data_IF_539130765141
#
_entry.id   IF_539130765141
#
_cell.length_a   1.000
_cell.length_b   1.000
_cell.length_c   1.000
_cell.angle_alpha   90.00
_cell.angle_beta   90.00
_cell.angle_gamma   90.00
#
_symmetry.space_group_name_H-M   'P 1'
#
loop_
_entity.id
_entity.type
_entity.pdbx_description
1 polymer ?
#
# COMPACT_ATOMS: atom_id res chain seq x y z
N UNK A 1 -40.49 -27.58 -5.08
CA UNK A 1 -39.09 -27.13 -4.31
C UNK A 1 -38.00 -27.17 -5.43
N UNK A 2 -37.79 -26.14 -5.75
CA UNK A 2 -36.22 -25.85 -6.12
C UNK A 2 -35.93 -24.27 -6.75
N UNK A 3 -36.74 -23.31 -6.35
CA UNK A 3 -36.43 -21.88 -6.63
C UNK A 3 -35.77 -21.29 -5.02
N UNK A 4 -35.30 -21.60 -3.80
CA UNK A 4 -34.42 -21.63 -2.39
C UNK A 4 -32.95 -21.14 -2.51
N UNK A 5 -32.58 -22.68 -3.32
CA UNK A 5 -31.17 -22.74 -3.66
C UNK A 5 -30.00 -21.82 -4.25
N UNK A 6 -31.13 -21.91 -5.65
CA UNK A 6 -30.23 -20.86 -6.39
C UNK A 6 -29.75 -19.04 -5.82
N UNK A 7 -31.31 -18.69 -4.64
CA UNK A 7 -31.27 -17.28 -3.79
C UNK A 7 -30.10 -17.24 -3.33
N UNK A 8 -29.93 -18.70 -2.74
CA UNK A 8 -29.38 -18.25 -1.19
C UNK A 8 -28.07 -18.50 -2.17
N UNK A 9 -27.74 -19.49 -2.85
CA UNK A 9 -26.21 -19.54 -3.62
C UNK A 9 -26.06 -18.44 -4.03
N UNK A 10 -26.64 -17.57 -5.00
CA UNK A 10 -26.52 -16.12 -5.44
C UNK A 10 -25.82 -14.85 -4.55
N UNK A 11 -26.66 -14.90 -3.65
CA UNK A 11 -26.63 -14.25 -2.04
C UNK A 11 -25.01 -14.27 -1.50
N UNK A 12 -25.33 -15.71 -1.30
CA UNK A 12 -23.78 -16.22 -0.62
C UNK A 12 -22.48 -15.65 -1.78
N UNK A 13 -22.47 -15.61 -2.75
CA UNK A 13 -21.37 -15.62 -3.86
C UNK A 13 -21.41 -13.65 -3.93
N UNK A 14 -22.60 -13.07 -3.42
CA UNK A 14 -22.41 -11.60 -3.86
C UNK A 14 -22.05 -11.23 -2.26
N UNK A 15 -22.14 -11.62 -1.23
CA UNK A 15 -21.15 -11.17 0.16
C UNK A 15 -19.83 -11.84 -0.13
N UNK A 16 -19.74 -12.72 -0.75
CA UNK A 16 -18.27 -13.36 -0.81
C UNK A 16 -17.53 -12.19 -1.66
N UNK A 17 -18.36 -11.49 -2.51
CA UNK A 17 -17.57 -10.36 -3.68
C UNK A 17 -17.57 -8.87 -3.43
N UNK A 18 -18.19 -9.09 -1.92
CA UNK A 18 -18.12 -7.41 -1.20
C UNK A 18 -17.59 -7.97 0.07
N UNK A 19 -16.30 -8.19 0.49
CA UNK A 19 -15.76 -7.88 1.82
C UNK A 19 -14.49 -7.79 1.88
N UNK A 20 -14.07 -7.13 2.74
CA UNK A 20 -12.93 -6.63 3.22
C UNK A 20 -11.97 -7.42 2.97
N UNK A 21 -11.99 -8.86 2.63
CA UNK A 21 -11.24 -9.79 2.79
C UNK A 21 -10.75 -9.44 1.00
N UNK A 22 -11.75 -9.37 0.34
CA UNK A 22 -11.60 -8.90 -0.91
C UNK A 22 -10.89 -7.93 -1.41
N UNK A 23 -10.98 -7.08 -0.85
CA UNK A 23 -10.04 -5.80 -0.54
C UNK A 23 -8.45 -5.76 -0.41
N UNK A 24 -8.32 -6.33 0.47
CA UNK A 24 -7.12 -7.41 0.98
C UNK A 24 -6.49 -7.99 -0.35
N UNK A 25 -6.69 -9.09 -0.77
CA UNK A 25 -6.48 -9.83 -1.67
C UNK A 25 -6.29 -9.21 -3.29
N UNK A 26 -7.32 -8.29 -3.42
CA UNK A 26 -7.44 -7.14 -4.66
C UNK A 26 -6.20 -6.41 -4.35
N UNK A 27 -5.45 -5.86 -3.66
CA UNK A 27 -4.19 -5.27 -3.08
C UNK A 27 -2.83 -5.97 -3.51
N UNK A 28 -3.17 -6.86 -2.94
CA UNK A 28 -1.95 -7.99 -3.23
C UNK A 28 -1.79 -8.38 -4.53
N UNK A 29 -2.70 -8.65 -5.50
CA UNK A 29 -3.38 -8.39 -7.14
C UNK A 29 -2.41 -7.87 -7.65
N UNK A 30 -2.71 -6.39 -7.56
CA UNK A 30 -2.73 -4.88 -7.77
C UNK A 30 -1.46 -4.33 -7.48
N UNK A 31 -1.05 -4.91 -6.43
CA UNK A 31 0.68 -5.03 -6.24
C UNK A 31 1.31 -5.44 -7.00
N UNK A 32 1.14 -6.77 -6.90
CA UNK A 32 2.26 -7.51 -7.85
C UNK A 32 1.90 -7.13 -9.57
N UNK A 33 0.66 -7.35 -9.64
CA UNK A 33 0.56 -6.63 -11.35
C UNK A 33 1.41 -5.19 -11.38
N UNK A 34 1.77 -4.31 -10.65
CA UNK A 34 2.04 -3.25 -10.71
C UNK A 34 3.81 -2.95 -10.68
N UNK A 35 3.99 -3.81 -10.17
CA UNK A 35 5.56 -3.84 -9.21
C UNK A 35 6.25 -3.70 -10.45
N UNK A 36 6.28 -4.59 -11.95
CA UNK A 36 7.60 -4.33 -12.84
C UNK A 36 7.44 -2.53 -13.08
N UNK A 37 6.42 -2.02 -12.73
CA UNK A 37 6.31 -0.41 -13.92
C UNK A 37 6.32 0.13 -12.43
N UNK A 38 6.53 0.56 -11.83
CA UNK A 38 7.32 1.01 -10.13
C UNK A 38 8.01 1.71 -10.78
N UNK A 39 8.06 3.35 -10.37
CA UNK A 39 8.56 4.07 -10.67
C UNK A 39 9.54 4.50 -12.14
N UNK A 40 8.48 4.36 -12.96
CA UNK A 40 8.89 4.53 -14.37
C UNK A 40 8.30 6.09 -14.22
N UNK A 41 8.87 7.48 -14.58
CA UNK A 41 8.45 8.58 -14.76
C UNK A 41 8.66 9.09 -15.91
N UNK A 42 9.28 8.61 -17.19
CA UNK A 42 9.30 9.00 -18.35
C UNK A 42 8.48 7.74 -19.23
N UNK A 43 7.16 8.15 -19.71
CA UNK A 43 6.24 7.27 -20.38
C UNK A 43 6.69 6.34 -21.64
N UNK A 44 7.70 7.35 -22.09
CA UNK A 44 8.32 6.50 -23.24
C UNK A 44 9.21 5.37 -23.12
N UNK A 45 10.08 5.89 -21.91
CA UNK A 45 10.53 4.41 -21.44
C UNK A 45 9.76 3.56 -20.78
N UNK A 46 8.68 3.77 -20.18
CA UNK A 46 7.49 2.53 -19.86
C UNK A 46 6.81 2.03 -20.95
N UNK A 47 6.73 2.69 -22.10
CA UNK A 47 5.99 1.81 -23.22
C UNK A 47 6.87 1.57 -24.08
N UNK A 48 8.13 1.52 -24.24
CA UNK A 48 9.64 1.00 -24.68
C UNK A 48 9.64 -0.71 -24.24
N UNK A 49 9.60 -0.51 -22.64
CA UNK A 49 9.73 -1.59 -21.70
C UNK A 49 8.76 -2.60 -21.87
N UNK A 50 7.63 -2.33 -21.85
CA UNK A 50 6.26 -2.73 -21.75
C UNK A 50 5.14 -2.84 -22.05
N UNK A 51 5.21 -1.41 -22.91
CA UNK A 51 4.01 -1.66 -24.24
C UNK A 51 2.34 -1.77 -23.65
N UNK A 52 1.75 -2.30 -23.86
CA UNK A 52 0.36 -2.55 -23.72
C UNK A 52 0.82 -3.75 -22.79
N UNK A 53 0.74 -3.31 -21.40
CA UNK A 53 1.16 -3.80 -20.08
C UNK A 53 -0.14 -4.09 -19.61
N UNK A 54 -0.01 -6.15 -19.67
CA UNK A 54 -0.85 -6.62 -18.60
C UNK A 54 -0.87 -7.90 -17.93
N UNK A 55 -1.12 -7.89 -16.93
CA UNK A 55 -1.23 -9.36 -16.06
C UNK A 55 0.29 -9.45 -15.37
N UNK A 56 1.05 -10.11 -14.53
CA UNK A 56 2.56 -10.69 -14.13
C UNK A 56 3.10 -10.66 -14.83
N UNK A 57 4.41 -9.56 -14.60
CA UNK A 57 5.60 -9.49 -15.40
C UNK A 57 6.32 -9.68 -14.18
N UNK A 58 7.84 -10.10 -14.50
CA UNK A 58 8.98 -10.00 -14.24
C UNK A 58 9.60 -8.43 -14.35
N UNK A 59 10.27 -8.15 -13.38
CA UNK A 59 11.23 -6.30 -13.58
C UNK A 59 11.85 -6.53 -14.44
N UNK A 60 11.86 -5.49 -15.13
CA UNK A 60 13.28 -5.46 -16.66
C UNK A 60 14.27 -4.83 -15.86
N UNK A 61 15.45 -5.22 -15.89
CA UNK A 61 17.11 -5.41 -15.57
C UNK A 61 17.56 -4.36 -17.02
N UNK A 62 17.41 -3.39 -16.97
CA UNK A 62 18.41 -2.20 -16.66
C UNK A 62 16.57 -1.34 -17.12
N UNK A 63 16.80 -0.51 -15.44
CA UNK A 63 16.04 0.29 -15.52
C UNK A 63 16.02 2.08 -15.58
N UNK A 64 15.91 2.24 -16.73
CA UNK A 64 16.33 3.73 -17.65
C UNK A 64 16.21 4.56 -16.92
N UNK A 65 14.69 4.60 -16.07
CA UNK A 65 14.21 5.76 -15.67
C UNK A 65 14.90 5.86 -13.70
N UNK A 66 15.50 4.88 -13.34
CA UNK A 66 16.08 4.72 -12.49
C UNK A 66 16.50 5.79 -11.16
N UNK A 67 16.16 5.95 -10.34
CA UNK A 67 16.72 7.46 -9.72
C UNK A 67 17.71 6.81 -8.70
N UNK A 68 17.87 5.83 -8.29
CA UNK A 68 18.80 5.21 -7.32
C UNK A 68 19.69 5.32 -6.90
N UNK A 69 20.27 6.07 -8.06
CA UNK A 69 21.87 6.32 -8.10
C UNK A 69 22.01 8.03 -7.78
N UNK A 70 20.77 8.27 -7.30
CA UNK A 70 21.09 9.89 -6.21
C UNK A 70 20.37 9.93 -5.54
N UNK A 71 20.95 8.41 -4.45
CA UNK A 71 20.22 7.74 -3.58
C UNK A 71 21.78 7.30 -2.68
N UNK A 72 21.51 7.58 -1.38
CA UNK A 72 22.59 6.75 -0.49
C UNK A 72 21.94 6.41 0.81
N UNK A 73 22.61 5.10 0.89
CA UNK A 73 21.90 4.13 1.83
C UNK A 73 22.92 3.85 2.82
N UNK A 74 23.36 4.49 4.15
CA UNK A 74 24.15 4.30 5.18
C UNK A 74 24.07 3.66 6.13
N UNK A 75 23.52 2.64 6.99
CA UNK A 75 22.69 2.41 8.17
C UNK A 75 24.26 2.35 8.91
N UNK A 76 23.88 2.96 10.11
CA UNK A 76 24.86 3.23 11.59
C UNK A 76 24.84 2.49 11.78
N UNK A 77 24.10 1.38 12.12
CA UNK A 77 24.25 -0.12 12.84
C UNK A 77 23.60 -1.02 11.97
N UNK A 78 23.81 -2.01 12.79
CA UNK A 78 22.92 -3.32 11.86
C UNK A 78 21.76 -3.21 12.52
N UNK A 79 21.27 -2.83 13.71
CA UNK A 79 19.67 -2.02 13.87
C UNK A 79 18.84 -1.14 12.66
N UNK A 80 19.76 -0.42 12.08
CA UNK A 80 19.42 0.26 10.88
C UNK A 80 19.58 -0.66 9.44
N UNK A 81 20.02 -1.76 9.46
CA UNK A 81 20.62 -1.93 7.95
C UNK A 81 19.14 -3.15 7.35
N UNK A 82 17.85 -2.30 7.27
CA UNK A 82 16.81 -2.97 6.65
C UNK A 82 16.79 -3.55 5.05
N UNK A 83 18.30 -2.87 4.77
CA UNK A 83 18.69 -3.34 3.05
C UNK A 83 19.89 -4.92 3.51
N UNK A 84 20.35 -5.17 3.84
CA UNK A 84 21.28 -5.68 4.18
C UNK A 84 22.58 -5.96 2.69
N UNK A 85 22.16 -7.18 1.66
CA UNK A 85 23.18 -7.33 0.53
C UNK A 85 22.57 -6.24 -0.54
N UNK A 86 21.45 -5.72 -0.87
CA UNK A 86 20.91 -4.81 -1.27
C UNK A 86 20.86 -3.76 -1.56
N UNK A 87 21.59 -3.52 0.00
CA UNK A 87 22.42 -1.83 -0.09
C UNK A 87 23.62 -1.48 -1.36
N UNK A 88 24.73 -2.52 -1.48
CA UNK A 88 25.41 -2.23 -2.76
C UNK A 88 24.69 -1.88 -4.21
N UNK A 89 23.77 -1.94 -4.15
CA UNK A 89 23.29 -1.30 -5.27
C UNK A 89 22.86 0.72 -5.11
N UNK A 90 22.49 0.85 -4.30
CA UNK A 90 22.11 2.23 -3.95
C UNK A 90 23.49 2.67 -4.79
N UNK A 91 23.29 4.72 -5.23
CA UNK A 91 23.72 4.74 -5.72
C UNK A 91 24.28 4.38 -7.38
N UNK A 92 24.35 2.86 -7.99
CA UNK A 92 24.05 2.53 -9.46
C UNK A 92 23.03 3.52 -10.20
N UNK A 93 23.28 3.26 -11.36
CA UNK A 93 22.30 3.37 -12.46
C UNK A 93 21.80 2.35 -12.73
N UNK A 94 20.39 2.51 -13.56
CA UNK A 94 20.02 1.21 -14.43
C UNK A 94 18.91 0.09 -13.19
N UNK A 95 19.28 0.43 -12.11
CA UNK A 95 18.81 -0.76 -10.79
C UNK A 95 17.42 -0.86 -10.91
N UNK A 96 16.91 -1.44 -11.45
CA UNK A 96 15.18 -1.42 -10.80
C UNK A 96 15.10 -1.64 -9.64
N UNK A 97 13.64 -1.21 -9.02
CA UNK A 97 13.85 -0.87 -7.39
C UNK A 97 13.59 -2.37 -6.73
N UNK A 98 12.86 -3.24 -7.72
CA UNK A 98 12.24 -4.72 -7.55
C UNK A 98 13.47 -5.66 -8.38
N UNK A 99 14.20 -5.18 -8.71
CA UNK A 99 14.79 -6.08 -9.50
C UNK A 99 15.09 -7.96 -9.13
N UNK A 100 14.83 -8.17 -7.96
CA UNK A 100 15.06 -9.65 -7.62
C UNK A 100 13.86 -10.20 -7.13
N UNK A 101 12.31 -9.78 -7.32
CA UNK A 101 11.22 -10.00 -7.23
C UNK A 101 10.75 -11.10 -8.53
N UNK A 102 10.39 -11.80 -8.50
CA UNK A 102 9.54 -12.38 -9.50
C UNK A 102 8.29 -12.10 -10.31
N UNK A 103 7.57 -12.31 -11.41
CA UNK A 103 6.82 -12.15 -11.80
C UNK A 103 5.47 -13.09 -10.64
N UNK A 104 4.18 -12.14 -10.10
CA UNK A 104 3.32 -12.20 -8.93
C UNK A 104 4.10 -12.18 -7.65
N UNK A 105 5.80 -11.35 -7.37
CA UNK A 105 5.81 -11.57 -6.13
C UNK A 105 4.89 -10.01 -5.81
N UNK A 106 4.92 -9.81 -4.38
CA UNK A 106 4.37 -8.24 -3.70
C UNK A 106 5.57 -7.53 -3.45
N UNK A 107 5.88 -6.32 -3.38
CA UNK A 107 6.27 -5.38 -2.98
C UNK A 107 6.58 -6.05 -1.31
N UNK A 108 7.81 -4.93 -0.94
CA UNK A 108 8.13 -4.95 0.40
C UNK A 108 6.77 -3.92 1.14
N UNK A 109 5.51 -3.19 1.01
CA UNK A 109 4.97 -2.74 1.46
C UNK A 109 3.40 -3.88 1.54
N UNK A 110 3.57 -4.83 0.20
CA UNK A 110 2.33 -5.20 0.64
C UNK A 110 3.08 -6.95 1.15
N UNK A 111 4.42 -7.22 0.87
CA UNK A 111 4.65 -8.55 2.09
C UNK A 111 3.98 -8.31 4.11
N UNK A 112 4.61 -6.26 4.28
CA UNK A 112 4.25 -6.09 5.17
C UNK A 112 2.62 -5.96 5.66
N UNK A 113 1.76 -6.44 4.69
CA UNK A 113 1.02 -5.98 4.86
C UNK A 113 0.53 -7.19 5.31
N UNK A 114 0.60 -8.37 4.28
CA UNK A 114 0.43 -10.09 4.29
C UNK A 114 1.02 -10.15 6.12
N UNK A 115 2.07 -9.82 6.49
CA UNK A 115 2.39 -10.08 7.65
C UNK A 115 1.65 -9.02 8.93
N UNK A 116 0.83 -8.22 8.50
CA UNK A 116 0.52 -7.75 9.67
C UNK A 116 -1.15 -8.75 9.60
N UNK A 117 -1.49 -9.00 8.33
CA UNK A 117 -2.65 -10.09 8.81
C UNK A 117 -2.39 -11.21 9.26
N UNK A 118 -0.97 -12.18 9.04
CA UNK A 118 -1.10 -12.83 9.63
C UNK A 118 -0.56 -12.86 11.05
N UNK A 119 0.20 -11.90 11.54
CA UNK A 119 0.34 -11.62 13.13
C UNK A 119 -0.59 -11.33 13.56
N UNK A 120 -1.44 -10.36 13.24
CA UNK A 120 -2.25 -10.13 14.02
C UNK A 120 -3.94 -11.33 14.58
N UNK A 121 -4.21 -11.87 13.03
CA UNK A 121 -4.96 -13.17 13.36
C UNK A 121 -4.34 -14.09 14.35
N UNK A 122 -3.09 -14.44 14.25
CA UNK A 122 -2.57 -15.52 15.32
C UNK A 122 -2.64 -15.04 16.86
N UNK A 123 -2.76 -13.34 17.12
CA UNK A 123 -2.70 -12.87 18.03
C UNK A 123 -4.08 -12.44 18.24
N UNK A 124 -5.43 -13.10 17.70
CA UNK A 124 -6.79 -12.36 18.01
C UNK A 124 -6.98 -11.26 17.75
N UNK A 125 -6.43 -10.28 17.87
CA UNK A 125 -6.25 -8.50 17.76
C UNK A 125 -5.11 -7.87 17.75
N UNK A 126 -5.63 -6.79 16.78
CA UNK A 126 -4.38 -6.03 16.73
C UNK A 126 -3.87 -5.12 17.75
N UNK A 127 -2.42 -5.34 18.13
CA UNK A 127 -2.13 -4.28 19.00
C UNK A 127 -0.77 -3.76 18.23
N UNK A 128 -0.76 -2.27 18.40
CA UNK A 128 0.63 -2.04 17.68
C UNK A 128 1.90 -1.86 18.29
N UNK A 129 1.65 -2.22 19.59
CA UNK A 129 2.85 -2.37 19.75
C UNK A 129 3.68 -3.89 19.38
N UNK A 130 2.87 -4.80 19.83
CA UNK A 130 3.34 -6.14 18.89
C UNK A 130 3.10 -6.57 17.58
N UNK A 131 2.73 -5.61 16.72
CA UNK A 131 2.93 -5.19 15.48
C UNK A 131 4.00 -4.62 14.88
N UNK A 132 4.55 -3.48 15.51
CA UNK A 132 5.89 -3.00 15.79
C UNK A 132 6.91 -3.50 16.09
N UNK A 133 7.00 -4.73 17.06
CA UNK A 133 7.56 -5.62 17.24
C UNK A 133 7.93 -6.54 16.03
N UNK A 134 7.36 -7.31 15.87
CA UNK A 134 7.08 -7.55 14.14
C UNK A 134 7.62 -7.56 13.12
N UNK A 135 7.03 -6.33 12.92
CA UNK A 135 7.87 -5.12 11.77
C UNK A 135 9.37 -5.18 12.10
N UNK A 136 9.83 -5.36 12.89
CA UNK A 136 11.24 -5.00 13.38
C UNK A 136 12.07 -6.21 13.68
N UNK A 137 11.11 -7.32 13.70
CA UNK A 137 11.51 -8.77 13.77
C UNK A 137 11.89 -8.63 12.27
N UNK A 138 11.00 -8.79 10.81
CA UNK A 138 11.14 -9.02 9.64
C UNK A 138 11.89 -8.45 9.00
N UNK A 139 11.65 -7.02 8.92
CA UNK A 139 12.67 -5.95 8.59
C UNK A 139 14.29 -6.29 8.85
N UNK A 140 14.20 -6.95 9.81
CA UNK A 140 16.01 -6.89 10.77
C UNK A 140 16.59 -8.65 10.42
N UNK A 141 15.71 -9.04 9.74
CA UNK A 141 15.81 -10.80 9.73
C UNK A 141 16.24 -11.04 8.08
N UNK A 142 17.42 -11.44 8.01
CA UNK A 142 18.57 -11.49 6.24
C UNK A 142 17.49 -11.84 5.76
N UNK A 143 17.18 -11.57 4.13
CA UNK A 143 16.01 -12.45 3.49
C UNK A 143 14.95 -12.37 3.26
N UNK A 144 14.62 -11.95 4.68
CA UNK A 144 13.02 -11.77 4.41
C UNK A 144 12.36 -11.19 3.42
N UNK A 145 12.81 -9.99 2.89
CA UNK A 145 12.55 -9.21 1.68
C UNK A 145 13.69 -9.28 1.23
N UNK A 146 13.45 -9.05 -0.66
CA UNK A 146 14.45 -8.81 -1.68
C UNK A 146 14.39 -7.63 -2.01
N UNK A 147 13.49 -6.67 -2.20
CA UNK A 147 13.32 -4.89 -2.08
C UNK A 147 14.64 -4.56 -2.34
N UNK A 148 14.96 -4.15 -3.25
CA UNK A 148 16.39 -3.02 -3.47
C UNK A 148 16.12 -1.76 -2.67
N UNK A 149 14.93 -1.22 -2.85
CA UNK A 149 14.62 0.00 -2.26
C UNK A 149 13.69 -0.41 -0.77
N UNK A 150 13.74 0.43 0.04
CA UNK A 150 13.15 0.80 0.93
C UNK A 150 12.65 2.20 1.22
N UNK A 151 11.50 2.56 1.26
CA UNK A 151 11.18 3.81 1.35
C UNK A 151 11.47 4.97 2.77
N UNK A 152 11.40 6.43 2.11
CA UNK A 152 12.29 7.27 3.72
C UNK A 152 11.89 7.15 4.44
N UNK A 153 10.31 6.57 5.48
CA UNK A 153 10.03 6.41 6.24
C UNK A 153 10.46 4.73 6.88
N UNK A 154 10.74 4.22 6.21
CA UNK A 154 10.99 2.75 6.87
C UNK A 154 12.93 3.14 7.07
N UNK A 155 13.64 3.89 6.46
CA UNK A 155 15.04 3.81 6.92
C UNK A 155 15.17 4.75 7.79
N UNK A 156 14.28 6.41 8.25
CA UNK A 156 13.92 6.67 9.12
C UNK A 156 13.38 5.98 10.28
N UNK A 157 12.49 5.40 10.70
CA UNK A 157 11.89 4.90 11.35
C UNK A 157 13.29 3.53 11.77
N UNK A 158 14.17 2.86 10.89
CA UNK A 158 14.75 1.85 11.56
C UNK A 158 16.74 2.62 12.15
N UNK A 159 16.36 3.95 11.58
CA UNK A 159 17.33 5.02 12.05
C UNK A 159 16.75 5.41 13.89
N UNK A 160 15.87 5.83 13.98
CA UNK A 160 14.88 5.96 15.07
C UNK A 160 15.26 5.08 16.16
N UNK A 161 14.92 3.54 15.90
CA UNK A 161 15.05 2.60 16.38
C UNK A 161 16.67 2.75 16.83
N UNK A 162 17.38 2.00 16.04
CA UNK A 162 19.05 2.02 16.21
C UNK A 162 19.59 3.19 16.80
N UNK A 163 18.32 4.45 17.28
CA UNK A 163 19.35 5.31 18.20
C UNK A 163 18.51 5.32 19.86
N UNK A 164 17.78 4.35 19.48
CA UNK A 164 16.62 3.79 20.95
C UNK A 164 15.92 4.79 20.84
N UNK A 165 15.13 5.47 20.46
CA UNK A 165 13.85 5.97 21.13
C UNK A 165 13.14 4.58 20.87
N UNK A 166 12.13 5.00 22.14
CA UNK A 166 10.62 3.65 22.35
C UNK A 166 10.54 3.78 21.12
N UNK A 167 9.49 2.23 20.78
CA UNK A 167 9.37 1.35 19.42
C UNK A 167 8.06 2.54 18.96
N UNK A 168 6.82 2.94 19.74
CA UNK A 168 6.15 3.61 19.25
C UNK A 168 6.43 5.73 19.19
N UNK A 169 7.68 5.25 19.15
CA UNK A 169 7.99 6.43 18.70
C UNK A 169 9.11 6.66 17.85
N UNK A 170 9.25 5.64 17.32
CA UNK A 170 10.06 5.57 15.79
C UNK A 170 9.84 6.41 14.32
N UNK A 171 8.37 6.32 14.59
CA UNK A 171 7.58 6.78 12.76
C UNK A 171 7.74 8.38 13.03
N UNK A 172 7.66 8.78 11.75
CA UNK A 172 7.99 10.33 11.47
C UNK A 172 6.91 10.91 10.91
N UNK A 173 6.57 12.14 10.85
CA UNK A 173 5.56 12.74 9.88
C UNK A 173 6.02 13.10 8.77
N UNK A 174 5.53 11.78 7.91
CA UNK A 174 5.22 11.79 6.73
C UNK A 174 3.99 11.58 5.67
N UNK A 175 3.80 11.96 4.34
CA UNK A 175 2.62 12.03 3.65
C UNK A 175 2.89 11.47 2.61
N UNK A 176 3.91 10.32 2.45
CA UNK A 176 3.68 9.26 1.53
C UNK A 176 2.22 8.62 1.33
N UNK A 177 2.34 8.29 -0.09
CA UNK A 177 1.17 6.89 0.06
C UNK A 177 1.13 6.03 0.20
N UNK A 178 2.46 5.22 0.72
CA UNK A 178 2.91 4.17 1.36
C UNK A 178 2.41 3.68 2.77
N UNK A 179 2.09 4.85 3.32
CA UNK A 179 1.23 4.85 5.19
C UNK A 179 -0.38 4.22 4.34
N UNK A 180 -0.57 4.33 3.57
CA UNK A 180 -2.44 3.69 3.46
C UNK A 180 -2.07 2.31 3.19
N UNK A 181 -0.70 1.32 2.40
CA UNK A 181 -1.17 -0.11 1.97
C UNK A 181 -1.12 -0.66 2.88
N UNK A 182 -1.10 -0.94 4.25
CA UNK A 182 -1.82 -1.84 4.98
C UNK A 182 -2.84 -1.57 5.38
N UNK A 183 -3.93 -0.98 5.24
CA UNK A 183 -4.88 -0.78 5.48
C UNK A 183 -6.01 -1.93 5.35
N UNK A 184 -6.23 -2.39 4.02
CA UNK A 184 -7.03 -3.16 3.74
C UNK A 184 -6.36 -4.53 4.21
N UNK A 185 -5.35 -4.98 4.69
CA UNK A 185 -4.91 -5.94 5.27
C UNK A 185 -5.62 -5.90 6.84
N UNK A 186 -5.59 -4.69 7.67
CA UNK A 186 -5.93 -4.33 8.92
C UNK A 186 -7.34 -5.03 9.00
N UNK A 187 -8.41 -4.24 7.90
CA UNK A 187 -9.56 -3.93 8.17
C UNK A 187 -9.94 -5.63 7.74
N UNK A 188 -9.24 -6.26 6.74
CA UNK A 188 -9.78 -7.83 6.74
C UNK A 188 -9.31 -8.43 7.55
N UNK A 189 -8.06 -8.54 8.27
CA UNK A 189 -7.70 -8.93 10.19
C UNK A 189 -9.22 -8.91 10.91
N UNK A 190 -9.43 -7.74 10.84
CA UNK A 190 -10.83 -6.96 11.94
C UNK A 190 -11.97 -7.89 11.21
N UNK A 191 -12.46 -7.84 10.39
CA UNK A 191 -13.52 -8.53 9.61
C UNK A 191 -13.29 -10.60 9.61
N UNK A 192 -12.28 -10.74 9.76
CA UNK A 192 -12.48 -12.32 10.04
C UNK A 192 -11.97 -12.70 11.79
N UNK A 193 -11.48 -11.87 12.65
CA UNK A 193 -12.19 -11.99 14.13
C UNK A 193 -13.23 -11.17 14.68
N UNK A 194 -14.12 -10.89 13.56
CA UNK A 194 -15.45 -10.93 13.37
C UNK A 194 -15.66 -9.32 14.67
N UNK A 195 -14.83 -8.36 14.29
CA UNK A 195 -14.30 -6.93 14.95
C UNK A 195 -15.11 -6.01 13.76
N UNK A 196 -16.28 -5.92 13.04
CA UNK A 196 -16.89 -5.25 12.70
C UNK A 196 -17.33 -3.93 12.83
N UNK A 197 -17.48 -3.44 14.04
CA UNK A 197 -17.70 -1.86 14.90
C UNK A 197 -16.75 -1.15 13.86
N UNK A 198 -17.63 0.20 12.92
CA UNK A 198 -16.70 1.09 12.26
C UNK A 198 -16.00 1.79 12.78
N UNK A 199 -16.40 1.87 14.15
CA UNK A 199 -15.43 3.30 15.05
C UNK A 199 -14.54 3.17 15.49
N UNK A 200 -14.24 1.33 15.69
CA UNK A 200 -13.15 0.63 16.11
C UNK A 200 -12.25 0.33 14.70
N UNK A 201 -12.81 -0.24 14.14
CA UNK A 201 -11.68 -0.16 12.86
C UNK A 201 -11.11 1.29 12.32
N UNK A 202 -11.92 2.36 12.22
CA UNK A 202 -10.96 3.49 12.32
C UNK A 202 -10.11 3.74 13.09
N UNK A 203 -10.12 4.08 14.43
CA UNK A 203 -9.50 4.02 15.38
C UNK A 203 -8.15 3.17 15.22
N UNK A 204 -8.26 1.69 14.93
CA UNK A 204 -7.58 0.75 14.73
C UNK A 204 -6.91 0.92 13.56
N UNK A 205 -7.27 1.72 12.50
CA UNK A 205 -6.59 2.12 11.01
C UNK A 205 -5.45 3.18 11.57
N UNK A 206 -6.16 4.48 11.87
CA UNK A 206 -5.34 5.65 12.71
C UNK A 206 -4.41 5.27 13.81
N UNK A 207 -4.45 4.56 14.22
CA UNK A 207 -3.29 4.10 15.12
C UNK A 207 -2.00 2.93 14.56
N UNK A 208 -2.41 2.21 13.25
CA UNK A 208 -1.64 1.99 12.34
C UNK A 208 -0.55 2.82 11.78
N UNK A 209 -1.49 3.88 11.55
CA UNK A 209 -0.85 4.53 10.42
C UNK A 209 0.02 6.07 11.32
N UNK A 210 -0.38 5.99 12.32
CA UNK A 210 0.88 7.17 13.14
C UNK A 210 1.94 6.20 13.68
N UNK A 211 1.95 4.72 13.50
CA UNK A 211 3.07 4.27 14.12
C UNK A 211 4.70 4.55 12.89
N UNK A 212 4.28 4.60 11.43
CA UNK A 212 4.86 5.01 10.34
C UNK A 212 4.51 6.45 10.02
N UNK A 213 3.73 7.11 9.76
CA UNK A 213 3.13 8.34 8.94
C UNK A 213 2.44 9.13 9.56
N UNK A 214 2.95 10.05 11.13
CA UNK A 214 2.10 10.67 12.02
C UNK A 214 2.05 11.92 11.28
N UNK A 215 1.03 12.22 9.79
CA UNK A 215 0.83 13.59 8.84
C UNK A 215 -0.50 13.51 9.15
N UNK A 216 -0.96 14.73 9.58
CA UNK A 216 -2.37 14.92 9.00
C UNK A 216 -2.84 14.42 7.35
N UNK A 217 -2.22 14.91 6.47
CA UNK A 217 -2.46 14.01 5.65
C UNK A 217 -3.07 12.69 4.88
N UNK A 218 -1.91 12.30 5.64
CA UNK A 218 -2.13 10.72 5.43
C UNK A 218 -2.99 10.41 6.41
N UNK A 219 -3.34 10.82 7.97
CA UNK A 219 -4.95 10.04 8.48
C UNK A 219 -5.59 10.76 8.00
N UNK A 220 -6.00 11.68 7.09
CA UNK A 220 -7.05 12.07 6.98
C UNK A 220 -7.22 11.33 5.35
N UNK A 221 -6.58 10.61 4.40
CA UNK A 221 -6.78 9.85 3.43
C UNK A 221 -6.89 8.88 3.83
N UNK A 222 -6.12 7.73 5.64
CA UNK A 222 -6.31 6.90 5.92
C UNK A 222 -7.94 7.02 6.68
N UNK A 223 -8.30 7.56 6.80
CA UNK A 223 -9.96 7.79 7.21
C UNK A 223 -11.00 7.71 5.91
N UNK A 224 -10.47 8.55 5.20
CA UNK A 224 -11.46 8.69 3.54
C UNK A 224 -11.45 7.01 2.92
N UNK A 225 -10.39 6.71 2.98
CA UNK A 225 -9.99 5.11 2.67
C UNK A 225 -10.66 4.14 3.72
N UNK A 226 -10.34 4.02 4.42
CA UNK A 226 -11.46 3.19 5.68
C UNK A 226 -12.84 3.52 4.97
N UNK A 227 -13.40 4.65 4.92
CA UNK A 227 -15.28 4.94 4.67
C UNK A 227 -15.29 4.53 3.43
N UNK A 228 -14.56 4.73 2.45
CA UNK A 228 -14.79 3.81 1.30
C UNK A 228 -14.61 2.43 1.39
N UNK A 229 -13.81 2.12 1.93
CA UNK A 229 -13.76 0.24 2.05
C UNK A 229 -14.85 0.01 3.05
N UNK A 230 -15.74 0.53 3.47
CA UNK A 230 -16.91 0.43 4.44
C UNK A 230 -18.01 0.04 3.78
N UNK A 231 -17.90 1.18 2.69
CA UNK A 231 -19.21 1.47 1.86
C UNK A 231 -19.44 0.53 0.37
N UNK A 232 -18.14 0.19 0.44
CA UNK A 232 -17.91 -0.79 -0.43
C UNK A 232 -18.20 -2.39 -0.07
N UNK A 233 -17.90 -2.49 0.73
CA UNK A 233 -18.09 -3.44 1.44
C UNK A 233 -19.55 -3.84 1.88
N UNK A 234 -20.16 -3.23 1.75
CA UNK A 234 -21.81 -2.72 2.17
C UNK A 234 -22.69 -2.80 0.59
N UNK A 235 -21.93 -2.97 0.15
CA UNK A 235 -22.69 -2.88 -1.76
C UNK A 235 -22.68 -2.00 -2.16
N UNK A 236 -22.20 -0.68 -2.23
CA UNK A 236 -22.43 0.09 -2.69
C UNK A 236 -21.26 0.30 -4.14
N UNK A 237 -21.51 0.66 -4.67
CA UNK A 237 -20.69 0.94 -6.29
C UNK A 237 -19.98 2.19 -5.85
N UNK A 238 -18.41 1.94 -6.69
CA UNK A 238 -17.29 2.92 -5.65
C UNK A 238 -18.05 4.39 -6.58
N UNK A 239 -18.48 4.85 -7.64
CA UNK A 239 -19.08 5.40 -8.70
C UNK A 239 -20.10 6.31 -7.36
N UNK A 240 -21.00 5.39 -6.69
CA UNK A 240 -22.21 6.32 -5.70
C UNK A 240 -21.32 6.45 -4.37
N UNK A 241 -20.32 5.68 -3.84
CA UNK A 241 -19.28 5.96 -2.82
C UNK A 241 -19.20 7.48 -3.21
N UNK A 242 -18.12 7.45 -4.31
CA UNK A 242 -17.14 8.94 -4.76
C UNK A 242 -18.02 10.10 -4.66
N UNK A 243 -19.14 9.66 -5.24
CA UNK A 243 -20.12 10.97 -5.59
C UNK A 243 -20.94 11.38 -4.28
N UNK A 244 -21.02 10.33 -3.20
CA UNK A 244 -22.10 10.66 -2.02
C UNK A 244 -21.09 10.81 -1.23
N UNK A 245 -20.35 10.15 -0.19
CA UNK A 245 -19.42 10.33 0.78
C UNK A 245 -18.47 11.45 0.71
N UNK A 246 -18.74 12.82 1.43
CA UNK A 246 -17.80 13.57 2.11
C UNK A 246 -16.71 13.28 1.96
N UNK A 247 -15.81 13.92 0.52
CA UNK A 247 -14.03 13.20 1.15
C UNK A 247 -13.34 14.30 0.79
N UNK A 248 -13.10 15.08 2.02
CA UNK A 248 -12.12 16.55 2.13
C UNK A 248 -11.10 16.59 0.97
N UNK A 249 -10.98 17.68 0.40
CA UNK A 249 -10.08 17.64 -0.92
C UNK A 249 -10.33 16.78 -1.95
N UNK A 250 -11.09 15.82 -2.20
CA UNK A 250 -11.85 15.28 -3.31
C UNK A 250 -12.96 16.07 -3.78
N UNK A 251 -12.58 16.70 -5.14
CA UNK A 251 -13.79 17.25 -5.90
C UNK A 251 -14.54 16.31 -6.60
N UNK A 252 -15.89 16.49 -6.60
CA UNK A 252 -17.00 15.17 -7.06
C UNK A 252 -16.60 15.87 -8.74
N UNK A 253 -16.92 17.37 -8.76
CA UNK A 253 -16.83 17.66 -10.13
C UNK A 253 -15.61 17.26 -10.94
N UNK A 254 -14.33 17.46 -10.19
CA UNK A 254 -13.32 16.89 -11.09
C UNK A 254 -13.11 15.46 -11.50
N UNK A 255 -13.32 14.57 -10.20
CA UNK A 255 -13.46 13.18 -10.41
C UNK A 255 -14.87 13.35 -11.72
N UNK A 256 -15.90 13.71 -11.93
CA UNK A 256 -16.81 13.58 -12.78
C UNK A 256 -16.41 13.82 -14.45
N UNK A 257 -15.36 14.95 -14.01
CA UNK A 257 -14.62 15.43 -15.55
C UNK A 257 -13.77 14.49 -15.81
N UNK A 258 -13.10 13.62 -15.27
CA UNK A 258 -12.09 13.14 -15.41
C UNK A 258 -12.06 11.86 -15.88
N UNK A 259 -13.55 10.94 -15.52
CA UNK A 259 -14.10 10.13 -15.50
C UNK A 259 -13.94 9.36 -17.28
N UNK A 260 -14.28 10.44 -18.29
CA UNK A 260 -14.09 9.62 -19.63
C UNK A 260 -13.05 10.47 -20.12
N UNK A 261 -11.94 10.92 -19.63
CA UNK A 261 -10.37 11.16 -19.84
C UNK A 261 -9.19 9.73 -19.80
N UNK A 262 -8.76 10.09 -20.85
CA UNK A 262 -7.28 8.96 -20.98
C UNK A 262 -7.24 9.49 -19.12
N UNK A 263 -6.39 8.44 -18.90
CA UNK A 263 -5.66 8.25 -17.75
C UNK A 263 -4.63 9.19 -17.66
N UNK A 264 -3.89 8.67 -18.60
CA UNK A 264 -2.63 9.42 -18.86
C UNK A 264 -2.39 10.81 -18.84
N UNK A 265 -3.87 11.48 -19.70
CA UNK A 265 -3.86 12.68 -19.43
C UNK A 265 -4.77 13.19 -18.14
N UNK A 266 -4.93 12.52 -17.14
CA UNK A 266 -5.18 12.61 -15.93
C UNK A 266 -3.77 12.79 -14.89
N UNK A 267 -3.59 11.85 -15.14
CA UNK A 267 -2.10 11.06 -13.98
C UNK A 267 -0.80 11.59 -15.12
N UNK A 268 -0.29 12.54 -14.67
CA UNK A 268 0.69 13.39 -15.21
C UNK A 268 0.76 14.24 -15.82
N UNK A 269 -0.15 14.56 -16.43
CA UNK A 269 -0.82 15.97 -16.99
C UNK A 269 -1.32 17.00 -15.95
N UNK A 270 -2.45 16.16 -15.49
CA UNK A 270 -2.99 17.40 -14.30
C UNK A 270 -2.64 16.97 -12.76
N UNK A 271 -2.26 16.15 -12.65
CA UNK A 271 -2.34 15.06 -11.55
C UNK A 271 -0.38 14.71 -11.43
N UNK A 272 0.66 14.62 -9.87
CA UNK A 272 1.50 14.04 -10.32
C UNK A 272 1.40 12.73 -10.28
N UNK A 273 2.57 12.08 -10.64
CA UNK A 273 2.76 10.48 -10.54
C UNK A 273 3.73 10.70 -9.33
N UNK A 274 3.91 11.51 -8.38
CA UNK A 274 4.64 11.59 -7.37
C UNK A 274 3.28 10.79 -5.95
N UNK A 275 4.41 10.32 -5.60
CA UNK A 275 3.84 9.31 -4.44
C UNK A 275 3.11 9.92 -2.65
N UNK A 276 3.13 11.60 -3.16
CA UNK A 276 2.75 12.06 -2.00
C UNK A 276 1.17 12.86 -2.19
N UNK A 277 0.71 12.62 -0.86
CA UNK A 277 -0.61 13.30 -0.68
C UNK A 277 -1.11 14.41 -0.56
N UNK A 278 -2.01 15.53 -0.91
CA UNK A 278 -3.15 14.31 -1.01
C UNK A 278 -3.42 14.08 -2.49
N UNK A 279 -2.63 14.33 -3.35
CA UNK A 279 -2.74 14.69 -4.40
C UNK A 279 -2.15 13.16 -5.14
N UNK A 280 -1.77 11.91 -4.27
CA UNK A 280 -1.84 10.71 -5.06
C UNK A 280 -3.17 9.79 -4.57
N UNK A 281 -3.66 10.07 -3.43
CA UNK A 281 -4.82 9.48 -3.65
C UNK A 281 -5.88 10.51 -4.33
N UNK A 282 -6.38 11.46 -4.49
CA UNK A 282 -6.83 11.65 -5.59
C UNK A 282 -6.79 10.76 -6.96
N UNK A 283 -5.24 10.59 -7.67
CA UNK A 283 -5.23 9.99 -8.77
C UNK A 283 -5.43 8.32 -8.63
N UNK A 284 -5.35 8.21 -7.48
CA UNK A 284 -6.24 6.58 -7.28
C UNK A 284 -7.39 6.45 -6.83
N UNK A 285 -8.22 7.66 -7.31
CA UNK A 285 -9.52 7.22 -7.30
C UNK A 285 -10.42 7.19 -8.33
#
# INVERSE_FOLDING_TARGET
QNCNSKIFCGIYYLLFLMSLQNAFLGSLVADAVAMPVHWYYNRESLDQDYGDFSGYCKPKNIHPDSILWRSNYTPKSPKADILGNQAKYWGQKGIHYHQFLEAGDNTLNLQLAAELYRSTILNGTFDPESWLKRYVEVMLTPGWHHDTYAEEYHRSFFTNYASGKPLLSCGISDYHIGGLSQIPALLATMEALDQNEPSAQLESVLSLVRLTHDHEYTLRAATDLTRIYHRLAHGESIRHTLTTLPLPGVSVILLQKWENMDDRAVVGDTLSTACYLPESFVAAL
#
